data_IF_087429401517
#
_entry.id   IF_087429401517
#
_cell.length_a   1.000
_cell.length_b   1.000
_cell.length_c   1.000
_cell.angle_alpha   90.00
_cell.angle_beta   90.00
_cell.angle_gamma   90.00
#
_symmetry.space_group_name_H-M   'P 1'
#
loop_
_entity.id
_entity.type
_entity.pdbx_description
1 polymer ?
#
# COMPACT_ATOMS: atom_id res chain seq x y z
N UNK A 1 0.46 -12.68 18.74
CA UNK A 1 -0.57 -11.91 18.93
C UNK A 1 -0.73 -11.81 20.58
N UNK A 2 -1.31 -10.72 21.33
CA UNK A 2 -1.10 -10.57 22.71
C UNK A 2 -2.38 -10.72 23.09
N UNK A 3 -3.95 -10.27 22.33
CA UNK A 3 -5.09 -9.88 22.93
C UNK A 3 -5.58 -11.50 22.01
N UNK A 4 -6.48 -11.89 22.61
CA UNK A 4 -7.99 -12.77 21.91
C UNK A 4 -8.58 -11.31 20.81
N UNK A 5 -9.07 -12.50 19.92
CA UNK A 5 -10.11 -11.90 18.69
C UNK A 5 -10.88 -13.00 18.37
N UNK A 6 -12.40 -12.41 17.64
CA UNK A 6 -13.43 -13.13 17.85
C UNK A 6 -13.64 -13.07 16.11
N UNK A 7 -13.73 -14.12 15.71
CA UNK A 7 -14.60 -14.09 14.12
C UNK A 7 -16.11 -13.95 14.13
N UNK A 8 -16.94 -12.69 13.72
CA UNK A 8 -18.67 -12.73 13.71
C UNK A 8 -18.73 -12.80 12.39
N UNK A 9 -19.78 -13.67 12.24
CA UNK A 9 -20.23 -14.01 10.88
C UNK A 9 -21.79 -13.55 10.40
N UNK A 10 -21.77 -12.65 9.12
CA UNK A 10 -23.13 -12.38 8.97
C UNK A 10 -23.94 -13.45 9.05
N UNK A 11 -25.31 -12.96 8.98
CA UNK A 11 -26.43 -13.49 9.08
C UNK A 11 -27.33 -14.27 7.58
N UNK A 12 -27.85 -15.01 7.35
CA UNK A 12 -28.64 -15.57 6.25
C UNK A 12 -27.81 -17.08 6.03
N UNK A 13 -28.35 -17.40 4.59
CA UNK A 13 -28.02 -18.50 3.83
C UNK A 13 -26.94 -17.97 2.31
N UNK A 14 -26.14 -18.91 2.20
CA UNK A 14 -25.56 -19.19 0.78
C UNK A 14 -25.06 -20.33 0.53
N UNK A 15 -25.03 -20.54 -1.17
CA UNK A 15 -24.38 -21.83 -1.12
C UNK A 15 -22.83 -22.76 -0.67
N UNK A 16 -21.91 -21.29 -0.69
CA UNK A 16 -20.46 -21.28 -0.09
C UNK A 16 -20.31 -20.97 1.03
N UNK A 17 -21.45 -21.09 2.21
CA UNK A 17 -21.70 -20.45 3.53
C UNK A 17 -20.62 -21.57 4.61
N UNK A 18 -21.09 -22.46 4.31
CA UNK A 18 -20.31 -24.09 4.98
C UNK A 18 -18.76 -24.09 4.18
N UNK A 19 -18.58 -23.34 3.46
CA UNK A 19 -16.71 -23.34 3.12
C UNK A 19 -16.52 -21.97 3.83
N UNK A 20 -17.14 -20.87 4.13
CA UNK A 20 -16.60 -19.92 4.71
C UNK A 20 -16.20 -20.46 6.23
N UNK A 21 -17.60 -21.15 6.71
CA UNK A 21 -17.21 -21.31 8.64
C UNK A 21 -16.22 -22.37 8.66
N UNK A 22 -16.29 -23.43 7.43
CA UNK A 22 -14.79 -24.19 7.63
C UNK A 22 -13.59 -23.97 7.79
N UNK A 23 -13.38 -22.85 6.68
CA UNK A 23 -12.43 -22.08 6.91
C UNK A 23 -11.93 -21.48 7.57
N UNK A 24 -12.83 -20.44 8.49
CA UNK A 24 -12.61 -19.93 9.67
C UNK A 24 -12.54 -20.41 10.64
N UNK A 25 -13.16 -21.67 10.70
CA UNK A 25 -13.04 -22.58 12.02
C UNK A 25 -11.62 -23.29 12.13
N UNK A 26 -11.09 -24.17 10.72
CA UNK A 26 -9.51 -24.19 10.66
C UNK A 26 -8.72 -23.00 10.85
N UNK A 27 -8.94 -21.83 10.90
CA UNK A 27 -8.04 -20.82 11.49
C UNK A 27 -8.17 -20.66 12.90
N UNK A 28 -9.66 -20.49 13.38
CA UNK A 28 -9.56 -20.61 14.73
C UNK A 28 -8.96 -21.57 15.54
N UNK A 29 -9.06 -22.77 14.82
CA UNK A 29 -8.32 -24.17 15.42
C UNK A 29 -7.02 -23.89 15.62
N UNK A 30 -6.30 -22.99 15.21
CA UNK A 30 -4.60 -23.20 15.17
C UNK A 30 -4.22 -22.56 16.45
N UNK A 31 -5.15 -21.76 17.26
CA UNK A 31 -4.56 -21.10 18.64
C UNK A 31 -5.94 -21.17 19.51
N UNK A 32 -5.64 -20.77 20.67
CA UNK A 32 -6.61 -20.24 21.65
C UNK A 32 -7.12 -18.69 21.88
N UNK A 33 -6.34 -17.91 20.76
CA UNK A 33 -6.60 -16.64 20.73
C UNK A 33 -7.47 -15.99 19.92
N UNK A 34 -7.98 -17.71 19.52
CA UNK A 34 -9.23 -16.89 18.35
C UNK A 34 -10.31 -18.26 18.48
N UNK A 35 -11.30 -17.34 18.17
CA UNK A 35 -12.73 -17.97 18.19
C UNK A 35 -13.25 -17.85 17.12
N UNK A 36 -14.40 -18.66 16.98
CA UNK A 36 -15.94 -18.04 16.07
C UNK A 36 -16.92 -17.92 16.60
N UNK A 37 -17.41 -16.71 16.88
CA UNK A 37 -18.72 -16.14 17.78
C UNK A 37 -19.63 -17.05 17.43
N UNK A 38 -20.77 -17.74 18.24
CA UNK A 38 -21.94 -18.03 18.06
C UNK A 38 -23.03 -16.83 18.13
N UNK A 39 -22.69 -15.94 18.12
CA UNK A 39 -23.30 -14.43 17.51
C UNK A 39 -23.52 -14.76 16.22
N UNK A 40 -24.35 -13.89 15.27
CA UNK A 40 -24.13 -13.78 13.87
C UNK A 40 -24.73 -11.79 13.98
N UNK A 41 -24.17 -11.68 12.72
CA UNK A 41 -24.50 -9.86 12.58
C UNK A 41 -25.35 -9.64 11.69
N UNK A 42 -26.55 -9.46 11.87
CA UNK A 42 -27.66 -9.16 10.71
C UNK A 42 -27.88 -8.05 9.65
N UNK A 43 -26.56 -7.19 10.00
CA UNK A 43 -25.93 -6.44 9.10
C UNK A 43 -24.96 -6.84 7.92
N UNK A 44 -25.05 -8.01 8.19
CA UNK A 44 -23.21 -8.32 7.29
C UNK A 44 -23.92 -9.14 6.21
N UNK A 45 -23.70 -8.99 5.15
CA UNK A 45 -23.93 -10.58 4.22
C UNK A 45 -23.88 -12.00 4.65
N UNK A 46 -24.74 -12.78 4.62
CA UNK A 46 -23.89 -14.20 4.68
C UNK A 46 -22.66 -14.82 4.50
N UNK A 47 -22.25 -13.90 3.62
CA UNK A 47 -20.79 -14.38 2.98
C UNK A 47 -19.59 -13.78 3.57
N UNK A 48 -19.98 -12.62 4.90
CA UNK A 48 -19.32 -11.70 5.18
C UNK A 48 -19.36 -12.24 6.78
N UNK A 49 -17.95 -11.33 7.32
CA UNK A 49 -17.49 -11.89 8.50
C UNK A 49 -16.67 -10.91 8.91
N UNK A 50 -16.67 -10.30 10.09
CA UNK A 50 -16.07 -9.02 10.78
C UNK A 50 -14.55 -9.54 11.95
N UNK A 51 -14.00 -8.90 12.49
CA UNK A 51 -12.94 -9.12 13.46
C UNK A 51 -13.55 -8.67 14.76
N UNK A 52 -13.35 -9.24 15.50
CA UNK A 52 -13.74 -8.62 16.93
C UNK A 52 -12.52 -8.76 17.71
N UNK A 53 -11.96 -7.49 18.73
CA UNK A 53 -10.89 -7.76 19.38
C UNK A 53 -11.33 -7.35 20.71
N UNK A 54 -11.10 -7.71 21.79
CA UNK A 54 -11.98 -7.81 23.38
C UNK A 54 -12.90 -6.77 23.29
N UNK A 55 -14.07 -7.78 22.71
CA UNK A 55 -15.33 -7.29 22.69
C UNK A 55 -16.06 -5.89 21.97
N UNK A 56 -14.74 -5.58 21.13
CA UNK A 56 -14.63 -3.87 20.27
C UNK A 56 -14.59 -4.61 18.69
N UNK A 57 -15.28 -3.82 18.05
CA UNK A 57 -15.27 -4.09 16.60
C UNK A 57 -14.17 -3.24 15.95
N UNK A 58 -13.29 -3.89 15.54
CA UNK A 58 -12.31 -3.24 14.94
C UNK A 58 -12.59 -2.68 13.27
N UNK A 59 -13.33 -2.52 12.86
CA UNK A 59 -13.88 -1.40 11.50
C UNK A 59 -13.55 -3.14 10.64
N UNK A 60 -13.02 -3.90 10.99
CA UNK A 60 -12.37 -4.63 9.55
C UNK A 60 -13.71 -5.60 9.36
N UNK A 61 -14.29 -5.52 7.90
CA UNK A 61 -14.82 -6.45 7.58
C UNK A 61 -14.35 -7.56 6.56
N UNK A 62 -14.07 -8.30 6.04
CA UNK A 62 -13.97 -9.50 4.77
C UNK A 62 -15.40 -10.04 4.01
N UNK A 63 -15.64 -9.81 3.04
CA UNK A 63 -17.10 -10.46 2.16
C UNK A 63 -16.56 -11.08 1.22
N UNK A 64 -16.71 -13.14 1.64
CA UNK A 64 -16.17 -13.95 0.73
C UNK A 64 -14.96 -14.19 1.35
N UNK A 65 -14.53 -15.51 0.80
CA UNK A 65 -13.52 -16.14 1.52
C UNK A 65 -12.04 -15.62 0.88
N UNK A 66 -11.30 -14.72 1.68
CA UNK A 66 -10.05 -14.71 1.68
C UNK A 66 -9.19 -15.31 1.51
N UNK A 67 -8.53 -16.25 0.54
CA UNK A 67 -8.37 -16.76 -0.08
C UNK A 67 -6.86 -16.09 -0.85
N UNK A 68 -6.36 -17.08 -2.29
CA UNK A 68 -5.08 -16.23 -2.75
C UNK A 68 -4.59 -15.35 -2.34
N UNK A 69 -3.94 -14.23 -2.80
CA UNK A 69 -3.09 -12.76 -2.61
C UNK A 69 -4.00 -12.29 -1.26
N UNK A 70 -5.21 -12.61 -0.87
CA UNK A 70 -5.85 -12.26 0.06
C UNK A 70 -5.20 -12.08 1.32
N UNK A 71 -5.17 -13.52 1.28
CA UNK A 71 -4.94 -14.77 2.27
C UNK A 71 -3.90 -13.53 3.22
N UNK A 72 -3.03 -13.54 3.01
CA UNK A 72 -2.15 -13.06 3.50
C UNK A 72 -2.71 -11.36 4.36
N UNK A 73 -3.56 -10.60 3.56
CA UNK A 73 -4.27 -9.50 4.13
C UNK A 73 -5.13 -9.86 5.37
N UNK A 74 -6.14 -11.10 5.64
CA UNK A 74 -6.35 -11.66 6.48
C UNK A 74 -5.50 -12.00 7.38
N UNK A 75 -4.35 -12.82 7.66
CA UNK A 75 -3.15 -12.83 8.59
C UNK A 75 -3.02 -11.94 9.48
N UNK A 76 -2.65 -10.46 8.08
CA UNK A 76 -1.76 -9.41 9.00
C UNK A 76 -3.24 -8.42 9.89
N UNK A 77 -4.49 -8.94 9.60
CA UNK A 77 -5.70 -8.39 10.25
C UNK A 77 -5.80 -9.05 11.21
N UNK A 78 -5.48 -10.67 11.31
CA UNK A 78 -5.70 -11.19 12.81
C UNK A 78 -4.41 -10.69 13.45
N UNK A 79 -3.36 -10.50 12.94
CA UNK A 79 -2.34 -10.40 14.02
C UNK A 79 -2.56 -8.68 14.74
N UNK A 80 -2.97 -7.92 13.74
CA UNK A 80 -2.75 -6.63 14.09
C UNK A 80 -3.81 -6.25 15.30
N UNK A 81 -4.94 -7.09 14.85
CA UNK A 81 -6.67 -7.08 15.96
C UNK A 81 -5.64 -7.59 16.88
N UNK A 82 -4.79 -8.63 16.94
CA UNK A 82 -4.99 -9.52 18.25
C UNK A 82 -3.23 -8.90 18.74
N UNK A 83 -3.38 -7.37 18.51
CA UNK A 83 -2.14 -6.37 19.30
C UNK A 83 -0.65 -6.50 18.30
N UNK A 84 -0.34 -6.80 17.35
CA UNK A 84 0.74 -6.64 16.90
C UNK A 84 1.09 -5.33 16.09
N UNK A 85 2.52 -4.85 16.02
CA UNK A 85 2.23 -3.66 15.68
C UNK A 85 2.02 -3.09 14.45
N UNK A 86 1.30 -2.20 13.91
CA UNK A 86 0.82 -1.22 12.67
C UNK A 86 2.52 -0.98 12.32
N UNK A 87 2.84 -1.13 11.29
CA UNK A 87 3.79 -0.60 10.23
C UNK A 87 3.15 0.55 9.29
N UNK A 88 2.98 1.23 10.35
CA UNK A 88 2.65 3.07 9.35
C UNK A 88 3.55 4.03 10.18
N UNK A 89 4.19 5.11 9.36
CA UNK A 89 4.57 6.03 9.73
C UNK A 89 3.81 7.06 10.93
N UNK A 90 4.16 7.19 12.12
CA UNK A 90 3.77 8.20 13.04
C UNK A 90 3.36 9.12 12.74
N UNK A 91 3.68 9.82 11.72
CA UNK A 91 2.88 11.06 10.95
C UNK A 91 1.54 10.85 10.22
N UNK A 92 1.34 9.37 9.64
CA UNK A 92 0.62 8.94 8.84
C UNK A 92 -0.57 8.19 10.07
N UNK A 93 -0.23 7.56 11.56
CA UNK A 93 -1.27 7.55 12.20
C UNK A 93 -1.77 8.67 12.87
N UNK A 94 -0.86 9.27 13.33
CA UNK A 94 -1.55 11.01 13.82
C UNK A 94 -2.78 11.39 12.88
N UNK A 95 -2.30 11.49 11.69
CA UNK A 95 -3.51 11.85 10.63
C UNK A 95 -4.88 11.05 10.90
N UNK A 96 -4.58 9.85 10.50
CA UNK A 96 -5.76 8.79 10.83
C UNK A 96 -6.75 8.83 11.76
N UNK A 97 -5.86 8.84 13.42
CA UNK A 97 -6.37 9.23 14.70
C UNK A 97 -7.14 10.33 14.64
N UNK A 98 -6.61 11.86 14.19
CA UNK A 98 -7.52 12.99 13.90
C UNK A 98 -8.74 12.98 13.42
N UNK A 99 -9.32 12.04 12.59
CA UNK A 99 -10.41 11.96 11.57
C UNK A 99 -11.36 11.82 12.66
N UNK A 100 -12.45 12.88 12.45
CA UNK A 100 -13.73 12.65 13.07
C UNK A 100 -15.17 12.35 12.84
N UNK A 101 -15.13 12.32 11.61
CA UNK A 101 -16.07 11.57 10.89
C UNK A 101 -16.32 10.32 10.44
N UNK A 102 -17.11 9.61 9.99
CA UNK A 102 -17.42 8.22 9.43
C UNK A 102 -16.53 8.00 8.28
N UNK A 103 -15.87 7.11 8.01
CA UNK A 103 -15.25 6.98 6.80
C UNK A 103 -15.70 5.12 6.85
N UNK A 104 -16.43 5.02 5.62
CA UNK A 104 -16.76 3.66 5.09
C UNK A 104 -16.07 3.33 4.04
N UNK A 105 -14.72 2.69 4.19
CA UNK A 105 -13.82 1.98 3.16
C UNK A 105 -14.74 0.51 2.37
N UNK A 106 -14.96 0.24 0.98
CA UNK A 106 -15.36 -0.74 0.88
C UNK A 106 -14.47 -0.82 -0.14
N UNK A 107 -13.51 -1.81 -0.51
CA UNK A 107 -12.24 -2.64 -1.58
C UNK A 107 -12.87 -3.18 -2.18
N UNK A 108 -12.88 -3.58 -3.26
CA UNK A 108 -13.16 -4.90 -4.61
C UNK A 108 -11.92 -5.45 -4.87
N UNK A 109 -11.99 -6.70 -4.91
CA UNK A 109 -10.74 -7.33 -5.03
C UNK A 109 -11.35 -8.05 -5.94
N UNK A 110 -10.26 -8.95 -6.71
CA UNK A 110 -9.72 -10.37 -6.87
C UNK A 110 -8.79 -10.86 -5.96
N UNK A 111 -9.24 -12.16 -5.62
CA UNK A 111 -8.36 -13.67 -5.35
C UNK A 111 -6.83 -13.48 -6.18
N UNK A 112 -7.10 -12.94 -7.52
CA UNK A 112 -5.69 -13.51 -7.94
C UNK A 112 -5.39 -11.99 -8.07
N UNK A 113 -5.62 -11.09 -7.55
CA UNK A 113 -5.06 -9.27 -7.98
C UNK A 113 -3.71 -9.49 -7.32
N UNK A 114 -2.55 -9.30 -7.90
CA UNK A 114 -1.50 -9.33 -6.72
C UNK A 114 -1.78 -7.97 -5.89
N UNK A 115 -1.90 -6.39 -6.75
CA UNK A 115 -1.82 -5.25 -5.97
C UNK A 115 -3.01 -4.90 -4.91
N UNK A 116 -3.78 -6.04 -5.03
CA UNK A 116 -5.06 -5.65 -3.78
C UNK A 116 -4.59 -5.81 -2.46
N UNK A 117 -4.07 -7.17 -2.45
CA UNK A 117 -3.45 -7.03 -0.91
C UNK A 117 -3.01 -5.82 0.10
N UNK A 118 -1.66 -4.70 -0.71
CA UNK A 118 -1.48 -3.60 -0.37
C UNK A 118 -2.34 -2.55 0.07
N UNK A 119 -3.89 -2.39 -0.94
CA UNK A 119 -4.66 -1.64 -0.31
C UNK A 119 -5.55 -1.89 0.70
N UNK A 120 -6.16 -3.41 0.88
CA UNK A 120 -6.58 -3.74 2.15
C UNK A 120 -5.80 -3.68 2.86
N UNK A 121 -4.70 -3.77 3.41
CA UNK A 121 -3.91 -4.15 4.00
C UNK A 121 -3.84 -2.84 4.82
N UNK A 122 -3.71 -1.61 4.12
CA UNK A 122 -3.30 -0.40 4.54
C UNK A 122 -5.04 0.24 5.41
N UNK A 123 -6.12 0.09 4.52
CA UNK A 123 -7.26 0.50 5.31
C UNK A 123 -7.84 -0.39 6.14
N UNK A 124 -7.18 -1.80 6.39
CA UNK A 124 -7.29 -2.47 7.81
C UNK A 124 -7.12 -1.59 8.69
N UNK A 125 -5.36 -1.29 8.43
CA UNK A 125 -4.76 -0.59 9.56
C UNK A 125 -5.43 0.65 9.88
N UNK A 126 -5.82 1.81 8.86
CA UNK A 126 -6.74 2.85 9.25
C UNK A 126 -7.79 2.43 10.30
N UNK A 127 -8.44 1.28 9.75
CA UNK A 127 -10.12 0.95 10.28
C UNK A 127 -9.29 0.67 12.10
N UNK A 128 -8.02 -0.15 12.22
CA UNK A 128 -7.69 -0.74 13.60
C UNK A 128 -7.34 1.16 14.38
N UNK A 129 -6.73 1.95 13.82
CA UNK A 129 -6.19 2.95 14.31
C UNK A 129 -7.17 4.10 15.05
N UNK A 130 -8.39 4.10 13.87
CA UNK A 130 -9.81 5.39 14.35
C UNK A 130 -10.64 4.45 14.32
N UNK A 131 -12.08 4.13 15.69
CA UNK A 131 -13.19 3.57 15.60
C UNK A 131 -14.15 4.08 14.37
N UNK A 132 -13.64 5.52 14.13
CA UNK A 132 -14.79 6.14 12.82
C UNK A 132 -14.45 5.15 11.15
N UNK A 133 -13.51 4.78 11.36
CA UNK A 133 -13.24 4.32 10.49
C UNK A 133 -13.33 2.78 10.07
N UNK A 134 -13.98 2.14 9.05
CA UNK A 134 -14.43 0.82 9.06
C UNK A 134 -13.67 0.62 7.30
N UNK A 135 -13.23 -0.91 6.88
CA UNK A 135 -12.90 -1.03 5.73
C UNK A 135 -13.33 -2.70 5.10
N UNK A 136 -14.55 -3.00 4.58
CA UNK A 136 -14.55 -4.07 4.17
C UNK A 136 -13.66 -4.76 2.61
N UNK A 137 -12.89 -5.63 2.52
CA UNK A 137 -12.70 -6.13 1.38
C UNK A 137 -13.76 -6.89 0.83
N UNK A 138 -14.27 -6.84 -0.24
CA UNK A 138 -15.17 -7.59 -1.15
C UNK A 138 -14.76 -7.95 -2.61
N UNK A 139 -14.78 -9.60 -2.20
CA UNK A 139 -14.29 -10.19 -3.21
C UNK A 139 -15.50 -10.06 -4.56
N UNK A 140 -14.78 -9.81 -5.53
CA UNK A 140 -15.83 -9.57 -6.92
C UNK A 140 -16.25 -10.83 -7.28
N UNK A 141 -15.22 -12.22 -7.56
CA UNK A 141 -16.11 -13.31 -7.53
C UNK A 141 -17.52 -13.51 -6.80
N UNK A 142 -17.88 -13.22 -5.88
CA UNK A 142 -18.95 -13.64 -4.52
C UNK A 142 -19.59 -12.68 -4.69
N UNK A 143 -19.27 -11.26 -5.59
CA UNK A 143 -20.49 -10.17 -5.36
C UNK A 143 -20.48 -9.65 -6.72
N UNK A 144 -20.55 -10.46 -7.24
CA UNK A 144 -20.41 -10.38 -9.38
C UNK A 144 -21.72 -9.12 -9.14
N UNK A 145 -23.13 -9.11 -8.43
CA UNK A 145 -24.18 -7.88 -8.45
C UNK A 145 -23.53 -6.83 -8.10
N UNK A 146 -22.68 -6.63 -7.02
CA UNK A 146 -22.57 -5.37 -6.82
C UNK A 146 -21.27 -4.74 -7.78
N UNK A 147 -20.34 -5.89 -8.77
CA UNK A 147 -19.70 -5.29 -9.50
C UNK A 147 -20.10 -5.12 -10.52
N UNK A 148 -21.45 -5.48 -10.93
CA UNK A 148 -22.08 -5.22 -12.22
C UNK A 148 -23.04 -3.65 -12.02
N UNK A 149 -23.75 -3.45 -10.81
CA UNK A 149 -24.13 -2.37 -9.99
C UNK A 149 -23.47 -1.33 -9.95
N UNK A 150 -22.23 -1.38 -9.94
CA UNK A 150 -21.14 -0.29 -9.96
C UNK A 150 -20.15 0.17 -10.92
N UNK A 151 -20.47 -0.90 -12.16
CA UNK A 151 -20.01 -1.22 -13.42
C UNK A 151 -18.33 -1.05 -12.62
N UNK A 152 -17.91 -1.77 -12.11
CA UNK A 152 -16.55 -2.38 -11.56
C UNK A 152 -16.02 -3.24 -12.85
N UNK A 153 -14.87 -2.56 -13.11
CA UNK A 153 -14.20 -2.62 -14.71
C UNK A 153 -12.33 -3.48 -14.32
N UNK A 154 -12.28 -3.11 -12.87
CA UNK A 154 -10.93 -3.50 -12.48
C UNK A 154 -10.48 -3.29 -11.41
N UNK A 155 -9.71 -4.21 -10.51
CA UNK A 155 -9.31 -4.14 -9.30
C UNK A 155 -7.65 -3.83 -8.66
N UNK A 156 -7.58 -3.04 -8.03
CA UNK A 156 -8.51 -3.04 -6.47
C UNK A 156 -9.70 -1.76 -6.84
N UNK A 157 -10.49 -1.50 -6.76
CA UNK A 157 -11.54 -0.76 -6.60
C UNK A 157 -12.06 -0.26 -5.03
N UNK A 158 -11.91 0.70 -4.69
CA UNK A 158 -11.95 1.62 -3.31
C UNK A 158 -12.94 2.56 -3.44
N UNK A 159 -14.05 2.40 -3.04
CA UNK A 159 -15.17 3.17 -2.42
C UNK A 159 -15.17 4.12 -1.11
N UNK A 160 -15.61 4.83 -1.43
CA UNK A 160 -15.49 6.12 0.45
C UNK A 160 -16.82 6.52 0.75
N UNK A 161 -17.78 5.94 1.34
CA UNK A 161 -19.18 6.35 1.99
C UNK A 161 -20.13 6.42 0.53
N UNK A 162 -19.51 4.90 -0.38
CA UNK A 162 -20.37 4.51 -1.27
C UNK A 162 -20.01 5.57 -2.45
N UNK A 163 -18.76 6.04 -2.47
CA UNK A 163 -18.55 6.68 -3.53
C UNK A 163 -17.25 6.59 -4.55
N UNK A 164 -16.95 6.29 -5.66
CA UNK A 164 -15.29 6.19 -5.90
C UNK A 164 -14.53 6.95 -5.55
N UNK A 165 -13.83 6.08 -4.96
CA UNK A 165 -12.43 7.01 -4.06
C UNK A 165 -10.81 6.71 -5.23
N UNK A 166 -10.62 5.68 -5.07
CA UNK A 166 -9.22 5.00 -5.87
C UNK A 166 -9.80 3.78 -6.61
N UNK A 167 -8.85 3.40 -7.84
CA UNK A 167 -8.68 2.45 -8.90
C UNK A 167 -7.25 2.54 -9.12
N UNK A 168 -7.15 0.81 -9.47
CA UNK A 168 -5.66 0.26 -9.41
C UNK A 168 -4.89 0.00 -8.81
N UNK A 169 -3.62 0.24 -8.68
CA UNK A 169 -2.51 0.22 -7.91
C UNK A 169 -2.50 1.37 -7.07
N UNK A 170 -2.51 1.68 -5.70
CA UNK A 170 -2.53 3.05 -5.08
C UNK A 170 -1.94 2.57 -3.79
N UNK A 171 -0.80 3.26 -3.75
CA UNK A 171 -0.09 3.50 -2.36
C UNK A 171 -0.53 4.10 -1.32
N UNK A 172 -0.02 3.58 -0.32
CA UNK A 172 -0.97 4.33 1.20
C UNK A 172 -0.09 6.31 1.38
N UNK A 173 0.64 6.14 0.61
CA UNK A 173 0.96 7.82 0.57
C UNK A 173 -0.36 8.22 -0.34
N UNK A 174 -0.63 7.70 -1.36
CA UNK A 174 -1.57 8.18 -2.35
C UNK A 174 -3.13 8.53 -1.49
N UNK A 175 -3.45 7.22 -0.87
CA UNK A 175 -4.48 7.07 -0.37
C UNK A 175 -4.63 8.07 0.79
N UNK A 176 -3.81 8.55 1.55
CA UNK A 176 -3.67 9.61 2.57
C UNK A 176 -3.96 11.07 1.72
N UNK A 177 -3.00 11.29 0.52
CA UNK A 177 -3.05 12.45 -0.19
C UNK A 177 -4.72 12.81 -0.89
N UNK A 178 -5.65 11.59 -1.22
CA UNK A 178 -6.41 11.70 -1.95
C UNK A 178 -7.79 11.68 -0.69
N UNK A 179 -7.42 11.52 0.57
CA UNK A 179 -8.00 11.99 1.60
C UNK A 179 -8.02 13.31 1.99
N UNK A 180 -6.84 14.09 2.13
CA UNK A 180 -6.83 15.07 2.65
C UNK A 180 -7.21 15.86 1.39
N UNK A 181 -7.30 15.54 0.06
CA UNK A 181 -8.02 16.74 -1.08
C UNK A 181 -9.21 16.66 -0.76
N UNK A 182 -9.90 15.50 -0.51
CA UNK A 182 -11.60 15.37 0.01
C UNK A 182 -11.87 15.75 1.02
N UNK A 183 -10.90 15.89 1.94
CA UNK A 183 -11.18 16.35 3.54
C UNK A 183 -10.02 17.44 3.77
N UNK A 184 -10.08 18.27 3.43
CA UNK A 184 -8.81 19.54 3.72
C UNK A 184 -8.65 19.51 5.05
N UNK A 185 -9.29 19.90 5.82
CA UNK A 185 -9.96 20.16 7.69
C UNK A 185 -9.13 18.66 8.80
N UNK A 186 -9.05 17.89 7.81
CA UNK A 186 -7.94 16.41 8.26
C UNK A 186 -6.63 17.19 9.07
N UNK A 187 -6.02 18.19 8.06
CA UNK A 187 -4.25 18.59 8.18
C UNK A 187 -4.41 19.34 9.58
N UNK A 188 -5.57 20.13 9.61
CA UNK A 188 -5.50 21.00 10.86
C UNK A 188 -5.13 20.62 12.12
N UNK A 189 -5.69 19.62 12.25
CA UNK A 189 -4.99 18.83 14.00
C UNK A 189 -3.86 18.21 13.85
N UNK A 190 -3.29 17.47 12.34
CA UNK A 190 -2.00 16.30 12.38
C UNK A 190 -0.67 17.19 12.73
N UNK A 191 -0.52 18.36 11.81
CA UNK A 191 0.54 19.05 11.81
C UNK A 191 1.16 19.41 13.50
N UNK A 192 -0.01 19.63 14.63
CA UNK A 192 0.54 19.87 15.73
C UNK A 192 0.97 19.05 16.61
N UNK A 193 0.80 17.31 16.15
CA UNK A 193 1.71 16.41 16.63
C UNK A 193 2.54 15.58 15.86
N UNK A 194 3.30 16.29 15.05
CA UNK A 194 4.24 15.74 14.17
C UNK A 194 5.29 15.95 14.96
N UNK A 195 6.33 14.49 15.14
CA UNK A 195 7.10 14.61 15.82
C UNK A 195 8.15 15.29 15.23
N UNK A 196 8.90 15.96 15.62
CA UNK A 196 10.36 17.23 15.14
C UNK A 196 11.47 16.33 15.01
N UNK A 197 11.70 15.41 13.69
CA UNK A 197 13.29 14.87 13.05
C UNK A 197 14.27 16.27 13.85
N UNK A 198 15.28 15.86 14.61
CA UNK A 198 16.74 16.75 14.59
C UNK A 198 16.90 16.70 13.14
N UNK A 199 17.94 17.62 12.88
CA UNK A 199 18.85 17.86 11.75
C UNK A 199 19.42 16.99 11.46
N UNK A 200 18.84 16.44 10.21
CA UNK A 200 19.78 15.76 9.25
C UNK A 200 21.07 16.00 8.54
N UNK A 201 22.39 15.17 8.50
CA UNK A 201 23.53 15.34 7.49
C UNK A 201 22.79 15.39 6.27
N UNK A 202 22.07 14.10 5.80
CA UNK A 202 21.77 13.94 4.57
C UNK A 202 20.41 13.03 4.33
N UNK A 203 19.55 13.49 3.67
CA UNK A 203 18.01 12.79 3.40
C UNK A 203 18.31 12.24 1.76
N UNK A 204 17.75 10.92 1.85
CA UNK A 204 17.66 10.21 0.60
C UNK A 204 16.16 9.97 -0.34
N UNK A 205 15.92 10.65 -0.77
CA UNK A 205 14.09 10.64 -1.34
C UNK A 205 14.40 9.58 -2.62
N UNK A 206 13.77 8.12 -2.08
CA UNK A 206 13.43 7.27 -2.23
C UNK A 206 14.33 5.93 -2.20
N UNK A 207 13.51 4.85 -2.17
CA UNK A 207 13.63 3.41 -1.10
C UNK A 207 13.71 2.38 -2.18
N UNK A 208 14.36 2.92 -3.30
CA UNK A 208 14.66 1.94 -4.60
C UNK A 208 16.16 1.13 -4.10
N UNK A 209 17.07 0.27 -4.68
CA UNK A 209 18.45 0.02 -5.07
C UNK A 209 19.08 0.86 -4.61
N UNK A 210 19.28 1.93 -5.60
CA UNK A 210 20.01 3.49 -5.54
C UNK A 210 20.22 3.97 -3.94
N UNK A 211 18.19 4.14 -3.38
CA UNK A 211 18.22 4.92 -2.41
C UNK A 211 18.88 4.38 -1.28
N UNK A 212 18.47 2.73 -1.30
CA UNK A 212 18.67 1.50 0.02
C UNK A 212 21.10 1.70 -0.08
N UNK A 213 21.14 1.80 -0.70
CA UNK A 213 22.60 1.87 -1.02
C UNK A 213 23.59 3.31 -0.82
N UNK A 214 22.86 4.20 -1.43
CA UNK A 214 23.14 5.47 -0.49
C UNK A 214 22.58 5.69 0.92
N UNK A 215 21.67 5.29 1.44
CA UNK A 215 21.65 5.07 3.25
C UNK A 215 22.49 4.38 4.09
N UNK A 216 22.67 3.38 3.04
CA UNK A 216 23.92 2.35 4.09
C UNK A 216 25.41 2.74 3.94
N UNK A 217 25.70 3.99 2.90
CA UNK A 217 26.83 4.30 2.65
C UNK A 217 27.46 5.64 3.18
N UNK A 218 26.13 6.14 3.82
CA UNK A 218 25.98 7.11 4.47
C UNK A 218 26.16 6.97 6.03
N UNK A 219 25.23 6.12 6.23
CA UNK A 219 25.34 5.48 7.69
C UNK A 219 26.97 5.24 7.82
N UNK A 220 27.23 4.35 7.19
CA UNK A 220 28.58 3.63 7.72
C UNK A 220 29.88 4.43 7.83
N UNK A 221 29.20 6.10 7.06
CA UNK A 221 30.46 7.03 7.74
C UNK A 221 30.20 8.04 8.33
N UNK A 222 29.03 7.31 9.86
CA UNK A 222 28.81 8.02 10.77
C UNK A 222 27.81 9.00 10.49
N UNK A 223 27.47 9.55 9.21
CA UNK A 223 26.22 10.96 9.38
C UNK A 223 25.04 10.43 9.24
N UNK A 224 24.38 11.29 10.40
CA UNK A 224 22.87 11.28 10.74
C UNK A 224 21.97 10.90 9.15
N UNK A 225 21.09 10.29 9.20
CA UNK A 225 20.52 9.70 7.56
C UNK A 225 19.02 9.40 7.73
N UNK A 226 18.40 10.35 7.29
CA UNK A 226 16.74 10.08 6.90
C UNK A 226 16.66 9.33 5.33
N UNK A 227 15.79 8.18 5.15
CA UNK A 227 15.16 7.41 4.18
C UNK A 227 14.24 7.91 4.13
N UNK A 228 12.96 8.64 3.01
CA UNK A 228 11.95 9.20 2.43
C UNK A 228 11.62 8.30 1.67
N UNK A 229 10.60 7.40 1.63
CA UNK A 229 10.47 6.58 0.62
C UNK A 229 8.63 6.02 0.61
N UNK A 230 7.83 5.88 -0.17
CA UNK A 230 6.79 5.34 -0.33
C UNK A 230 6.84 3.79 0.27
N UNK A 231 7.86 3.03 -0.23
CA UNK A 231 8.46 1.41 -0.05
C UNK A 231 9.80 0.86 -0.29
N UNK A 232 9.91 0.54 0.48
CA UNK A 232 11.45 -0.26 0.39
C UNK A 232 11.72 -1.34 -0.61
N UNK A 233 12.14 -1.52 -1.63
CA UNK A 233 12.67 -1.93 -2.74
C UNK A 233 12.07 -1.09 -3.85
N UNK A 234 10.87 0.06 -4.09
CA UNK A 234 10.65 0.58 -4.92
C UNK A 234 10.27 -0.69 -5.92
N UNK A 235 10.22 -0.19 -7.31
CA UNK A 235 9.87 -0.34 -8.22
C UNK A 235 10.24 -2.52 -8.71
N UNK A 236 11.62 -2.96 -8.03
CA UNK A 236 11.87 -3.83 -7.81
C UNK A 236 11.32 -4.92 -6.88
N UNK A 237 10.53 -4.35 -6.07
CA UNK A 237 9.49 -4.98 -5.04
C UNK A 237 8.24 -5.76 -6.31
N UNK A 238 8.17 -5.14 -7.61
CA UNK A 238 7.14 -5.53 -8.06
C UNK A 238 7.52 -6.86 -9.02
N UNK A 239 8.97 -7.14 -8.81
CA UNK A 239 9.85 -8.25 -9.75
C UNK A 239 9.30 -9.45 -9.90
N UNK A 240 8.64 -10.42 -10.87
CA UNK A 240 8.41 -11.97 -9.80
C UNK A 240 10.72 -12.44 -10.00
N UNK A 241 10.61 -12.56 -11.36
CA UNK A 241 11.98 -13.40 -11.30
C UNK A 241 13.26 -12.59 -11.65
N UNK A 242 14.26 -12.65 -10.40
CA UNK A 242 15.19 -11.47 -11.09
C UNK A 242 16.38 -12.68 -11.16
N UNK A 243 17.09 -12.54 -11.78
CA UNK A 243 18.58 -13.08 -12.22
C UNK A 243 19.23 -12.83 -12.72
N UNK A 244 19.92 -11.25 -12.85
CA UNK A 244 20.55 -10.46 -13.09
C UNK A 244 21.28 -10.32 -12.13
N UNK A 245 20.77 -10.10 -10.59
CA UNK A 245 21.57 -9.61 -9.78
C UNK A 245 22.67 -10.49 -9.13
N UNK A 246 23.93 -9.67 -9.27
CA UNK A 246 25.26 -10.39 -9.52
C UNK A 246 25.40 -10.74 -7.70
N UNK A 247 25.88 -12.26 -7.65
CA UNK A 247 25.69 -12.76 -6.33
C UNK A 247 24.63 -13.75 -6.12
N UNK A 248 23.38 -13.64 -6.47
CA UNK A 248 22.67 -14.18 -6.39
C UNK A 248 21.61 -14.57 -7.62
N UNK A 249 21.73 -16.11 -8.02
CA UNK A 249 21.46 -16.25 -9.39
C UNK A 249 20.21 -16.41 -9.26
N UNK A 250 19.40 -16.62 -8.55
CA UNK A 250 18.11 -16.25 -9.00
C UNK A 250 17.45 -15.83 -7.30
N UNK A 251 16.74 -14.63 -7.75
CA UNK A 251 15.42 -14.22 -6.37
C UNK A 251 14.58 -13.76 -6.78
N UNK A 252 13.25 -13.33 -6.45
CA UNK A 252 12.20 -12.27 -6.20
C UNK A 252 12.71 -10.81 -5.96
N UNK A 253 12.12 -9.81 -6.21
CA UNK A 253 11.35 -8.63 -5.79
C UNK A 253 10.79 -8.65 -4.04
N UNK A 254 10.57 -9.67 -3.81
CA UNK A 254 10.17 -9.55 -2.27
C UNK A 254 11.03 -9.21 -1.64
N UNK A 255 11.50 -10.98 -1.99
CA UNK A 255 13.03 -11.39 -1.00
C UNK A 255 14.15 -10.26 -0.85
N UNK A 256 14.20 -9.96 -2.56
CA UNK A 256 15.18 -8.54 -2.19
C UNK A 256 15.00 -7.89 -1.80
N UNK A 257 13.43 -7.45 -1.68
CA UNK A 257 13.18 -5.63 -1.27
C UNK A 257 13.33 -6.44 0.67
N UNK A 258 12.98 -7.42 1.59
CA UNK A 258 13.33 -7.91 2.58
C UNK A 258 14.58 -7.79 3.16
N UNK A 259 15.42 -8.48 2.04
CA UNK A 259 16.95 -8.04 2.63
C UNK A 259 17.45 -6.64 2.37
N UNK A 260 17.40 -5.68 1.74
CA UNK A 260 17.49 -4.55 1.97
C UNK A 260 16.45 -3.67 3.28
N UNK A 261 15.67 -4.30 3.64
CA UNK A 261 14.89 -3.82 5.20
C UNK A 261 16.14 -4.45 6.06
N UNK A 262 16.36 -5.89 6.09
CA UNK A 262 17.33 -6.50 6.95
C UNK A 262 18.76 -5.26 7.00
N UNK A 263 19.08 -5.50 5.87
CA UNK A 263 20.23 -4.14 6.21
C UNK A 263 20.37 -2.99 6.53
N UNK A 264 18.91 -2.02 6.14
CA UNK A 264 18.94 -0.77 6.66
C UNK A 264 18.78 -0.98 8.09
N UNK A 265 18.39 -1.79 8.65
CA UNK A 265 18.11 -2.10 10.38
C UNK A 265 19.36 -2.44 10.63
N UNK A 266 20.29 -2.62 10.01
CA UNK A 266 21.67 -3.06 10.99
C UNK A 266 22.25 -2.00 11.22
N UNK A 267 21.93 -0.81 10.42
CA UNK A 267 22.34 0.50 10.80
C UNK A 267 21.48 1.59 11.49
N UNK A 268 21.93 2.29 11.96
CA UNK A 268 21.10 3.16 12.64
C UNK A 268 20.65 4.86 11.44
N UNK A 269 19.47 4.14 10.59
CA UNK A 269 19.14 4.75 9.50
C UNK A 269 17.14 4.84 10.17
N UNK A 270 17.00 6.38 9.86
CA UNK A 270 15.70 7.07 10.54
C UNK A 270 15.08 6.34 8.98
N UNK A 271 14.17 5.72 8.77
CA UNK A 271 13.32 5.30 8.00
C UNK A 271 11.99 5.99 8.08
N UNK A 272 11.42 7.05 6.99
CA UNK A 272 10.31 7.51 6.77
C UNK A 272 9.38 6.80 5.54
N UNK A 273 8.67 5.57 5.51
CA UNK A 273 8.22 4.89 4.79
C UNK A 273 6.24 5.22 4.75
N UNK A 274 6.22 5.02 3.44
CA UNK A 274 4.42 5.43 3.56
C UNK A 274 4.50 6.96 2.65
N UNK A 275 5.29 7.38 2.47
CA UNK A 275 5.34 9.10 3.01
C UNK A 275 6.09 9.64 1.56
N UNK A 276 5.67 10.89 1.34
CA UNK A 276 6.09 11.24 0.29
C UNK A 276 6.87 12.83 0.63
N UNK A 277 7.48 13.68 -0.18
CA UNK A 277 8.32 14.61 0.30
C UNK A 277 6.78 15.74 -0.82
N UNK A 278 6.53 16.62 -0.31
CA UNK A 278 5.74 17.96 -0.76
C UNK A 278 6.29 19.00 -1.22
N UNK A 279 7.45 19.43 -0.31
CA UNK A 279 8.45 20.54 -0.70
C UNK A 279 9.75 20.50 -0.27
N UNK A 280 10.30 21.03 -0.86
CA UNK A 280 11.83 21.39 -0.78
C UNK A 280 12.15 22.78 -0.61
N UNK A 281 12.91 23.67 0.38
CA UNK A 281 13.11 24.64 0.33
C UNK A 281 14.65 24.79 0.85
N UNK A 282 14.96 26.17 0.21
CA UNK A 282 16.10 26.61 1.06
C UNK A 282 16.19 26.91 2.24
N UNK A 283 16.92 27.00 3.50
CA UNK A 283 17.25 27.76 4.10
C UNK A 283 18.38 28.70 4.39
N UNK A 284 18.44 29.49 4.75
CA UNK A 284 19.31 30.63 4.64
C UNK A 284 20.68 30.35 5.53
N UNK A 285 21.58 30.41 4.91
CA UNK A 285 22.50 29.51 5.56
C UNK A 285 22.97 30.20 6.89
N UNK A 286 23.48 29.03 7.97
CA UNK A 286 23.22 29.12 9.46
C UNK A 286 24.97 28.95 9.21
N UNK A 287 25.72 29.75 10.07
CA UNK A 287 27.32 29.87 10.22
C UNK A 287 27.16 28.42 10.97
N UNK A 288 27.48 27.21 10.52
CA UNK A 288 28.19 26.17 11.47
C UNK A 288 29.03 26.50 13.02
N UNK A 289 29.40 25.48 13.52
CA UNK A 289 30.57 25.67 14.60
C UNK A 289 31.64 25.64 14.65
N UNK A 290 32.05 25.65 12.74
CA UNK A 290 33.40 25.57 12.52
C UNK A 290 33.48 27.01 11.24
N UNK A 291 32.89 27.75 11.61
CA UNK A 291 32.32 29.22 11.04
C UNK A 291 32.35 29.24 9.87
N UNK A 292 31.82 28.03 8.69
CA UNK A 292 31.13 28.03 6.95
C UNK A 292 29.80 28.33 7.34
N UNK A 293 29.40 29.11 6.10
CA UNK A 293 28.21 29.22 5.73
C UNK A 293 27.51 28.08 4.65
N UNK A 294 27.25 27.12 5.43
CA UNK A 294 26.50 25.83 4.27
C UNK A 294 24.93 26.02 4.33
N UNK A 295 24.27 26.27 3.22
CA UNK A 295 22.84 26.10 2.98
C UNK A 295 22.44 24.56 3.66
N UNK A 296 21.43 24.97 4.32
CA UNK A 296 20.86 23.94 5.07
C UNK A 296 18.90 23.51 4.06
N UNK A 297 18.67 22.67 3.69
CA UNK A 297 17.67 22.08 3.20
C UNK A 297 16.31 21.85 4.37
N UNK A 298 14.91 22.37 3.64
CA UNK A 298 13.66 21.95 4.84
C UNK A 298 13.12 21.13 4.17
N UNK A 299 13.00 20.23 4.39
CA UNK A 299 12.16 19.12 3.75
C UNK A 299 10.70 19.02 4.68
N UNK A 300 9.80 19.37 3.37
CA UNK A 300 8.25 18.78 3.77
C UNK A 300 7.59 17.69 3.35
N UNK A 301 7.26 16.85 4.27
CA UNK A 301 6.31 15.75 3.85
C UNK A 301 4.40 15.73 4.14
N UNK A 302 4.20 15.01 3.20
CA UNK A 302 2.50 14.76 3.28
C UNK A 302 2.28 15.05 4.34
N UNK A 303 2.41 14.55 5.95
CA UNK A 303 2.05 14.39 6.87
C UNK A 303 1.74 15.32 7.13
N UNK A 304 2.73 16.85 6.37
CA UNK A 304 2.79 18.02 7.48
C UNK A 304 4.26 18.03 8.28
N UNK A 305 4.57 17.00 8.58
CA UNK A 305 6.23 16.98 9.05
C UNK A 305 7.68 17.78 8.12
N UNK A 306 8.19 18.01 9.08
CA UNK A 306 8.98 19.42 8.47
C UNK A 306 10.37 19.24 9.15
N UNK A 307 11.60 18.89 8.53
CA UNK A 307 12.88 18.88 9.22
C UNK A 307 13.87 19.19 8.26
N UNK A 308 15.40 19.62 8.95
CA UNK A 308 16.41 20.35 8.11
C UNK A 308 17.49 19.38 7.67
N UNK A 309 17.63 19.28 6.60
CA UNK A 309 18.79 18.64 5.97
C UNK A 309 20.13 19.60 5.43
N UNK A 310 21.19 18.78 6.02
CA UNK A 310 22.67 19.43 4.90
C UNK A 310 22.68 19.49 3.58
N UNK A 311 22.66 17.97 2.86
CA UNK A 311 22.41 17.48 1.56
C UNK A 311 20.93 16.73 1.51
N UNK A 312 20.64 15.96 0.12
CA UNK A 312 19.74 15.52 -0.27
C UNK A 312 20.49 14.76 -1.52
N UNK A 313 20.17 13.39 -1.52
CA UNK A 313 19.81 12.16 -2.43
C UNK A 313 18.90 11.97 -3.07
N UNK A 314 18.86 12.48 -4.30
CA UNK A 314 17.31 11.92 -5.11
C UNK A 314 17.50 10.94 -5.89
N UNK A 315 16.92 9.90 -5.38
CA UNK A 315 16.66 8.29 -6.10
C UNK A 315 15.41 7.69 -5.80
N UNK A 316 14.73 9.35 -6.57
CA UNK A 316 13.08 8.70 -6.35
C UNK A 316 12.57 7.31 -8.20
N UNK A 317 13.60 6.90 -8.81
CA UNK A 317 13.88 6.08 -9.77
C UNK A 317 12.70 6.76 -11.27
N UNK A 318 12.21 5.91 -11.76
CA UNK A 318 11.36 6.01 -12.94
C UNK A 318 9.74 5.43 -12.34
N UNK A 319 8.69 6.34 -13.07
CA UNK A 319 7.21 6.10 -13.32
C UNK A 319 6.99 5.58 -14.95
N UNK A 320 6.32 5.16 -15.07
CA UNK A 320 5.64 5.33 -16.54
C UNK A 320 4.75 7.23 -16.82
N UNK A 321 4.93 7.15 -17.71
CA UNK A 321 4.40 8.46 -18.46
C UNK A 321 3.00 7.45 -18.78
N UNK A 322 2.18 8.15 -18.28
CA UNK A 322 0.78 8.50 -18.35
C UNK A 322 0.57 9.18 -19.97
N UNK A 323 -0.61 8.96 -20.61
CA UNK A 323 -0.98 9.85 -21.60
C UNK A 323 -2.19 10.77 -21.52
N UNK A 324 -2.66 10.75 -20.27
CA UNK A 324 -3.75 11.67 -19.66
C UNK A 324 -4.55 12.36 -20.32
N UNK A 325 -5.47 11.19 -21.01
CA UNK A 325 -6.52 10.89 -21.26
C UNK A 325 -7.91 10.37 -21.15
N UNK A 326 -8.79 10.88 -21.35
CA UNK A 326 -10.11 10.29 -20.78
C UNK A 326 -9.87 8.74 -20.80
N UNK A 327 -10.45 8.06 -19.49
CA UNK A 327 -10.76 6.42 -19.39
C UNK A 327 -9.32 5.59 -19.58
N UNK A 328 -8.35 6.08 -19.48
CA UNK A 328 -6.77 6.06 -19.09
C UNK A 328 -7.01 5.42 -17.55
N UNK A 329 -7.48 5.85 -16.62
CA UNK A 329 -7.29 5.68 -15.28
C UNK A 329 -8.06 4.61 -15.01
N UNK A 330 -9.40 4.66 -15.43
CA UNK A 330 -10.66 3.92 -15.58
C UNK A 330 -10.35 2.99 -16.30
N UNK A 331 -9.59 2.17 -16.84
CA UNK A 331 -9.39 1.24 -17.43
C UNK A 331 -7.71 0.35 -17.26
N UNK A 332 -6.99 0.65 -16.35
CA UNK A 332 -5.63 0.55 -15.99
C UNK A 332 -6.01 -1.01 -15.43
N UNK A 333 -5.73 -1.91 -15.94
CA UNK A 333 -5.79 -3.65 -15.55
C UNK A 333 -7.19 -3.93 -16.29
N UNK A 334 -8.01 -3.21 -17.02
CA UNK A 334 -8.91 -3.43 -17.54
C UNK A 334 -8.84 -3.53 -19.40
N UNK A 335 -7.76 -2.84 -19.81
CA UNK A 335 -7.31 -2.51 -21.24
C UNK A 335 -6.33 -1.69 -21.66
N UNK A 336 -5.72 -0.94 -20.29
CA UNK A 336 -4.57 -0.20 -20.16
C UNK A 336 -3.91 -0.90 -19.56
N UNK A 337 -2.59 -1.14 -20.37
CA UNK A 337 -1.53 -1.66 -19.28
C UNK A 337 -0.21 -0.90 -19.82
N UNK A 338 0.64 -1.07 -18.16
CA UNK A 338 2.14 -0.18 -18.63
C UNK A 338 3.35 -1.43 -18.99
N UNK A 339 2.62 -2.13 -18.75
CA UNK A 339 3.90 -3.61 -18.00
C UNK A 339 3.84 -4.67 -19.07
N UNK A 340 4.52 -4.97 -20.39
CA UNK A 340 4.25 -5.45 -21.02
C UNK A 340 4.72 -7.33 -21.07
N UNK A 341 5.95 -7.16 -20.04
CA UNK A 341 6.12 -8.68 -19.78
C UNK A 341 4.81 -9.17 -18.23
N UNK A 342 4.65 -7.85 -17.66
CA UNK A 342 3.64 -8.84 -16.54
C UNK A 342 2.27 -8.57 -17.37
N UNK A 343 1.20 -7.86 -18.36
CA UNK A 343 0.32 -7.75 -18.64
C UNK A 343 0.20 -8.51 -19.56
N UNK A 344 0.89 -8.96 -21.24
CA UNK A 344 1.28 -9.32 -21.70
C UNK A 344 0.18 -10.50 -21.72
N UNK A 345 0.52 -11.59 -21.22
CA UNK A 345 0.09 -12.85 -21.34
C UNK A 345 -1.64 -13.07 -21.42
N UNK A 346 -2.24 -12.03 -20.55
CA UNK A 346 -3.71 -11.55 -20.66
C UNK A 346 -4.71 -10.68 -21.60
N UNK A 347 -3.68 -10.65 -22.90
CA UNK A 347 -3.76 -9.94 -23.85
C UNK A 347 -3.74 -10.95 -24.97
N UNK A 348 -3.02 -12.33 -25.02
CA UNK A 348 -3.14 -13.45 -25.78
C UNK A 348 -4.58 -13.59 -26.75
N UNK A 349 -3.97 -13.33 -27.42
CA UNK A 349 -4.92 -13.12 -28.88
C UNK A 349 -5.75 -12.50 -29.44
N UNK A 350 -5.64 -11.37 -28.80
CA UNK A 350 -6.24 -10.04 -28.70
C UNK A 350 -5.57 -8.80 -29.50
N UNK A 351 -5.72 -8.20 -30.30
CA UNK A 351 -5.64 -7.03 -31.12
C UNK A 351 -5.37 -6.11 -29.72
N UNK A 352 -3.96 -5.34 -30.15
CA UNK A 352 -3.05 -4.34 -29.04
C UNK A 352 -2.39 -3.52 -29.56
N UNK A 353 -2.82 -2.31 -29.38
CA UNK A 353 -2.20 -0.88 -29.63
C UNK A 353 -1.18 -0.66 -28.48
N UNK A 354 0.04 -0.38 -29.38
CA UNK A 354 1.58 0.58 -28.10
C UNK A 354 1.78 1.70 -28.69
N UNK A 355 1.44 2.68 -27.33
CA UNK A 355 1.65 3.78 -27.76
C UNK A 355 3.02 4.45 -27.25
N UNK A 356 3.71 4.96 -27.85
CA UNK A 356 4.72 5.39 -27.75
C UNK A 356 6.00 4.70 -28.77
N UNK A 357 6.83 5.83 -29.32
CA UNK A 357 7.72 5.39 -30.00
C UNK A 357 9.43 5.76 -29.58
N UNK A 358 9.65 5.55 -28.31
CA UNK A 358 10.56 5.21 -27.89
C UNK A 358 11.17 4.13 -27.74
N UNK A 359 12.37 3.76 -27.13
CA UNK A 359 12.82 2.11 -27.16
C UNK A 359 12.25 0.97 -26.24
N UNK A 360 11.14 1.51 -25.14
CA UNK A 360 10.55 0.98 -24.08
C UNK A 360 8.84 0.69 -25.11
N UNK A 361 8.77 1.31 -25.95
CA UNK A 361 7.59 0.95 -26.74
C UNK A 361 7.88 0.53 -27.52
N UNK A 362 9.03 0.82 -28.39
CA UNK A 362 9.24 -0.80 -29.72
C UNK A 362 9.90 -1.98 -29.11
N UNK A 363 10.39 -2.24 -27.58
CA UNK A 363 10.75 -3.45 -27.03
C UNK A 363 9.47 -3.90 -26.50
N UNK A 364 8.17 -3.06 -26.20
CA UNK A 364 7.42 -3.69 -25.49
C UNK A 364 6.16 -4.12 -27.02
N UNK A 365 6.22 -3.33 -27.68
CA UNK A 365 5.86 -3.66 -29.60
C UNK A 365 6.57 -5.42 -29.90
N UNK A 366 7.64 -5.52 -29.70
CA UNK A 366 8.38 -6.85 -30.16
C UNK A 366 8.00 -7.65 -29.38
N UNK A 367 7.68 -7.64 -28.15
CA UNK A 367 7.48 -8.61 -26.94
C UNK A 367 6.29 -9.46 -27.24
N UNK A 368 5.37 -8.08 -27.61
CA UNK A 368 3.38 -8.55 -27.34
C UNK A 368 3.45 -9.39 -28.80
N UNK A 369 4.48 -9.08 -29.79
CA UNK A 369 3.98 -9.42 -31.33
C UNK A 369 4.11 -11.12 -31.00
N UNK A 370 5.03 -11.74 -30.22
CA UNK A 370 5.19 -12.90 -30.11
C UNK A 370 3.73 -13.69 -29.38
N UNK A 371 2.84 -12.90 -29.00
CA UNK A 371 1.87 -13.33 -27.62
C UNK A 371 0.41 -12.83 -28.26
N UNK A 372 0.34 -11.81 -29.16
CA UNK A 372 -1.09 -11.13 -29.26
C UNK A 372 -0.98 -11.68 -30.66
N UNK A 373 -2.50 -11.23 -30.83
CA UNK A 373 -3.40 -11.35 -32.20
C UNK A 373 -2.23 -10.78 -33.41
N UNK A 374 -2.61 -8.90 -32.65
CA UNK A 374 -2.07 -8.27 -33.74
C UNK A 374 -1.71 -6.84 -33.22
N UNK A 375 -0.36 -6.21 -32.93
CA UNK A 375 0.50 -5.28 -32.40
C UNK A 375 0.13 -4.19 -33.54
N UNK A 376 -0.16 -3.12 -33.06
CA UNK A 376 -0.05 -1.79 -33.58
C UNK A 376 0.61 -0.84 -32.81
#
# INVERSE_FOLDING_TARGET
MTRPIEFVLGEGEHEQRAELVDFLTQIAGTTDKISLSQQFDANLSPMSFKIRSQDKDTGIIFSGIPGGHEFTSLILAILQSGGSELKLDPGIQNIIKAIKQPLKFETFVSLSCHNCPDVVQALNQFALLNDNISNEMIDGGVFQDLINERNIQGVPAVYLNGKPFANGKIDTAKLIEKLQQQYPDLMSGAAAAAEQLEQQDVTIIGGGPAGVAAAIYVARKGLKVTMVADRIGGQVKDTQDIENFISIPLTNGNELSANFVKHITAYNITVKEMVSVTSISENSAQMNEQGEDKPTYQITLNTGESFATRAIIVATGAKWRKLNIKGEDENIGSGVAYCPHCDGPFFKGKDVAVVGGGNSGIEAAIDLAGIVKHVT
#
